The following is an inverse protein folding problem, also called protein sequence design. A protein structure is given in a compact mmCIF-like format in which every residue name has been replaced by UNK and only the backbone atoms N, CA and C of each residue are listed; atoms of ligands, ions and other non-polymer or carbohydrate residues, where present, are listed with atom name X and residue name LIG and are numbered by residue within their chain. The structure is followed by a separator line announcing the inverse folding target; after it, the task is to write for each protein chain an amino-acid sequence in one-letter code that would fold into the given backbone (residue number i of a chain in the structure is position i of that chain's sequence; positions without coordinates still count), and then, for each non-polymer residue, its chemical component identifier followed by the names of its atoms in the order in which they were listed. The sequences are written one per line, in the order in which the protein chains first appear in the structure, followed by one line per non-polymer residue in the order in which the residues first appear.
data_IF_916058862505
#
_entry.id   IF_916058862505
#
_cell.length_a   1.000
_cell.length_b   1.000
_cell.length_c   1.000
_cell.angle_alpha   90.00
_cell.angle_beta   90.00
_cell.angle_gamma   90.00
#
_symmetry.space_group_name_H-M   'P 1'
#
loop_
_entity.id
_entity.type
_entity.pdbx_description
1 polymer ?
#
# COMPACT_ATOMS: atom_id res chain seq x y z
N UNK A 1 -12.53 16.08 -10.35
CA UNK A 1 -13.24 15.04 -9.90
C UNK A 1 -11.84 14.98 -8.71
N UNK A 2 -11.74 15.55 -8.05
CA UNK A 2 -10.32 15.77 -7.20
C UNK A 2 -10.10 14.76 -6.26
N UNK A 3 -9.28 13.98 -5.97
CA UNK A 3 -8.60 12.99 -5.06
C UNK A 3 -7.55 13.65 -4.52
N UNK A 4 -7.15 13.46 -3.31
CA UNK A 4 -6.08 14.19 -2.29
C UNK A 4 -5.09 12.87 -1.89
N UNK A 5 -5.46 11.54 -2.15
CA UNK A 5 -4.66 11.02 -1.92
C UNK A 5 -5.29 9.77 -2.29
N UNK A 6 -4.07 8.45 -2.15
CA UNK A 6 -4.42 7.04 -2.53
C UNK A 6 -4.23 6.00 -1.51
N UNK A 7 -4.97 5.08 -1.42
CA UNK A 7 -5.00 3.95 -0.48
C UNK A 7 -4.59 2.69 -1.05
N UNK A 8 -4.23 1.95 -1.43
CA UNK A 8 -3.79 0.70 -1.15
C UNK A 8 -4.40 -0.41 -0.57
N UNK A 9 -4.95 -1.78 -0.66
CA UNK A 9 -5.73 -2.85 -0.14
C UNK A 9 -5.25 -3.80 -0.72
N UNK A 10 -4.49 -4.78 -1.17
CA UNK A 10 -4.54 -6.06 -1.01
C UNK A 10 -5.24 -7.55 -0.40
N UNK A 11 -5.59 -8.17 -1.04
CA UNK A 11 -6.37 -9.21 -0.41
C UNK A 11 -5.42 -10.78 -0.45
N UNK A 12 -5.29 -11.10 1.05
CA UNK A 12 -4.27 -12.70 0.58
C UNK A 12 -5.47 -13.53 0.91
N UNK A 13 -5.42 -14.54 0.02
CA UNK A 13 -6.86 -15.39 0.15
C UNK A 13 -6.39 -16.89 0.92
N UNK A 14 -4.76 -16.71 0.98
CA UNK A 14 -4.51 -18.19 1.78
C UNK A 14 -4.36 -17.32 3.50
N UNK A 15 -4.88 -16.34 3.79
CA UNK A 15 -4.62 -16.19 5.25
C UNK A 15 -3.98 -15.24 5.84
N UNK A 16 -2.88 -15.08 5.35
CA UNK A 16 -1.52 -14.36 5.62
C UNK A 16 -1.90 -12.91 5.47
N UNK A 17 -1.40 -12.06 6.98
CA UNK A 17 -0.65 -10.72 6.84
C UNK A 17 0.62 -10.21 6.49
N UNK A 18 1.23 -11.28 6.17
CA UNK A 18 2.77 -10.94 5.77
C UNK A 18 3.03 -10.32 4.54
N UNK A 19 3.27 -9.42 4.11
CA UNK A 19 3.29 -8.27 3.00
C UNK A 19 4.14 -9.39 2.15
N UNK A 20 4.16 -9.72 0.99
CA UNK A 20 5.02 -10.53 -0.25
C UNK A 20 5.85 -9.36 -0.44
N UNK A 21 6.69 -9.86 -1.56
CA UNK A 21 8.13 -9.04 -1.52
C UNK A 21 7.32 -8.35 -2.99
N UNK A 22 6.54 -8.86 -3.72
CA UNK A 22 5.36 -8.36 -4.64
C UNK A 22 4.84 -6.91 -3.59
N UNK A 23 4.45 -7.11 -2.71
CA UNK A 23 3.46 -6.20 -2.50
C UNK A 23 4.42 -4.92 -1.88
N UNK A 24 5.50 -5.23 -1.02
CA UNK A 24 6.42 -3.97 -1.45
C UNK A 24 7.19 -3.19 -2.31
N UNK A 25 7.51 -4.00 -3.85
CA UNK A 25 7.82 -3.61 -4.68
C UNK A 25 6.79 -2.65 -5.16
N UNK A 26 5.30 -3.21 -5.32
CA UNK A 26 4.56 -2.23 -5.85
C UNK A 26 4.38 -1.34 -4.89
N UNK A 27 4.33 -0.78 -3.74
CA UNK A 27 4.57 -0.13 -2.51
C UNK A 27 5.46 1.06 -2.79
N UNK A 28 6.71 0.79 -3.15
CA UNK A 28 7.77 1.53 -3.36
C UNK A 28 7.53 1.99 -5.35
N UNK A 29 7.03 1.17 -6.16
CA UNK A 29 6.49 1.62 -7.51
C UNK A 29 5.41 3.05 -7.57
N UNK A 30 4.28 2.64 -6.30
CA UNK A 30 3.09 3.26 -6.32
C UNK A 30 3.58 4.39 -5.85
N UNK A 31 4.58 5.01 -4.69
CA UNK A 31 4.75 5.80 -3.92
C UNK A 31 5.37 6.51 -4.85
N UNK A 32 6.50 6.30 -5.23
CA UNK A 32 7.42 7.08 -6.50
C UNK A 32 6.56 7.92 -7.75
N UNK A 33 5.34 7.05 -8.00
CA UNK A 33 4.73 7.41 -9.47
C UNK A 33 4.22 8.73 -8.94
N UNK A 34 3.34 8.22 -7.97
CA UNK A 34 1.73 8.96 -7.41
C UNK A 34 2.04 10.66 -6.96
N UNK A 35 3.69 10.69 -6.10
CA UNK A 35 4.16 11.79 -6.09
C UNK A 35 4.81 12.96 -7.57
N UNK A 36 4.46 12.73 -8.83
CA UNK A 36 4.96 12.66 -9.62
C UNK A 36 3.36 13.83 -10.18
N UNK A 37 1.90 13.22 -9.84
CA UNK A 37 1.19 13.64 -10.00
C UNK A 37 0.11 14.45 -8.84
N UNK A 38 1.56 14.80 -7.76
CA UNK A 38 0.66 15.36 -7.00
C UNK A 38 -0.14 14.65 -5.64
N UNK A 39 -0.32 13.45 -5.69
CA UNK A 39 -1.43 12.59 -4.98
C UNK A 39 -0.17 11.42 -4.21
N UNK A 40 -0.92 11.66 -2.81
CA UNK A 40 -0.01 11.62 -1.39
C UNK A 40 -0.53 9.41 -1.86
N UNK A 41 0.43 8.70 -1.44
CA UNK A 41 -0.26 7.38 -1.02
C UNK A 41 -0.11 7.37 0.49
N UNK A 42 -1.20 7.15 1.07
CA UNK A 42 -1.70 7.20 2.53
C UNK A 42 -1.65 6.38 3.40
N UNK A 43 -1.55 4.96 2.48
CA UNK A 43 -1.33 3.47 3.19
C UNK A 43 -1.43 2.59 2.24
N UNK A 44 -0.87 1.36 2.21
CA UNK A 44 -1.11 -0.05 1.70
C UNK A 44 -1.48 -1.06 3.11
N UNK A 45 -2.32 -1.68 2.80
CA UNK A 45 -2.53 -2.44 3.53
C UNK A 45 -2.83 -3.54 2.95
N UNK A 46 -2.20 -4.85 3.89
CA UNK A 46 -2.76 -6.34 3.55
C UNK A 46 -3.75 -6.49 4.32
N UNK A 47 -5.01 -7.27 3.57
CA UNK A 47 -6.16 -7.94 4.51
C UNK A 47 -6.67 -9.63 4.28
N UNK A 48 -6.57 -9.68 5.40
CA UNK A 48 -6.78 -11.18 5.10
C UNK A 48 -7.49 -11.11 6.46
N UNK A 49 -8.69 -12.75 6.69
CA UNK A 49 -9.16 -12.95 7.67
C UNK A 49 -10.46 -12.20 8.98
N UNK A 50 -10.52 -10.87 8.55
CA UNK A 50 -11.21 -10.23 9.01
C UNK A 50 -9.97 -8.75 9.28
N UNK A 51 -8.80 -9.08 9.17
CA UNK A 51 -7.97 -8.18 10.13
C UNK A 51 -7.20 -7.75 8.77
N UNK A 52 -6.43 -6.77 9.14
CA UNK A 52 -5.47 -5.71 8.21
C UNK A 52 -3.46 -5.58 9.10
N UNK A 53 -3.16 -5.40 8.03
CA UNK A 53 -1.01 -5.34 8.10
C UNK A 53 -0.89 -3.90 7.52
N UNK A 54 -0.58 -2.93 7.92
CA UNK A 54 0.06 -1.80 6.96
C UNK A 54 1.52 -2.38 6.66
N UNK A 55 1.80 -1.97 5.62
CA UNK A 55 2.90 -1.94 5.08
C UNK A 55 3.77 -0.66 4.83
N UNK A 56 5.28 -0.59 5.67
CA UNK A 56 6.02 0.44 6.00
C UNK A 56 5.83 1.41 4.25
N UNK A 57 5.95 2.81 3.87
CA UNK A 57 6.11 3.53 3.27
C UNK A 57 7.66 4.34 2.75
N UNK A 58 8.00 4.01 1.88
CA UNK A 58 9.30 4.80 1.39
C UNK A 58 9.60 5.75 2.18
N UNK A 59 10.62 6.11 2.94
CA UNK A 59 10.43 7.68 3.72
C UNK A 59 10.05 8.03 4.83
N UNK A 60 9.01 6.79 5.72
CA UNK A 60 8.82 6.89 6.83
C UNK A 60 9.79 6.57 7.71
N UNK A 61 9.63 6.93 9.02
CA UNK A 61 10.71 6.25 9.97
C UNK A 61 9.97 5.03 10.48
#
# INVERSE_FOLDING_TARGET
MDSYGLVLVHNHPDGSLQPSREDRLLTDFVSRRTKILDIHLLGHFVVANGESHGIALPGEP
#
